data_IF_206821796872
#
_entry.id   IF_206821796872
#
_cell.length_a   1.000
_cell.length_b   1.000
_cell.length_c   1.000
_cell.angle_alpha   90.00
_cell.angle_beta   90.00
_cell.angle_gamma   90.00
#
_symmetry.space_group_name_H-M   'P 1'
#
loop_
_entity.id
_entity.type
_entity.pdbx_description
1 polymer ?
#
# COMPACT_ATOMS: atom_id res chain seq x y z
N UNK A 1 -19.48 7.34 -17.69
CA UNK A 1 -18.53 8.12 -15.94
C UNK A 1 -17.38 9.00 -16.46
N UNK A 2 -17.25 10.80 -16.98
CA UNK A 2 -16.20 10.91 -17.00
C UNK A 2 -15.10 11.26 -15.89
N UNK A 3 -14.15 11.04 -15.58
CA UNK A 3 -13.34 11.35 -14.12
C UNK A 3 -13.08 12.80 -13.88
N UNK A 4 -13.70 12.90 -13.11
CA UNK A 4 -13.86 14.71 -12.11
C UNK A 4 -11.93 15.12 -12.36
N UNK A 5 -11.99 15.90 -13.45
CA UNK A 5 -10.85 16.56 -13.37
C UNK A 5 -9.83 18.08 -12.59
N UNK A 6 -11.43 18.19 -12.26
CA UNK A 6 -10.84 18.94 -10.80
C UNK A 6 -9.74 18.89 -10.10
N UNK A 7 -9.22 20.05 -9.31
CA UNK A 7 -8.09 19.45 -8.21
C UNK A 7 -8.37 18.84 -7.51
N UNK A 8 -9.87 19.10 -6.78
CA UNK A 8 -10.30 17.88 -5.74
C UNK A 8 -10.62 16.20 -6.00
N UNK A 9 -11.29 16.10 -7.01
CA UNK A 9 -11.02 14.35 -7.79
C UNK A 9 -9.88 14.12 -8.14
N UNK A 10 -9.03 14.50 -8.25
CA UNK A 10 -7.44 14.28 -8.94
C UNK A 10 -6.59 14.29 -7.60
N UNK A 11 -6.58 14.81 -6.36
CA UNK A 11 -6.22 14.60 -5.03
C UNK A 11 -6.62 13.54 -4.42
N UNK A 12 -8.32 13.19 -4.40
CA UNK A 12 -9.06 12.14 -4.12
C UNK A 12 -8.43 10.56 -4.52
N UNK A 13 -8.12 10.73 -6.13
CA UNK A 13 -7.68 9.37 -5.98
C UNK A 13 -6.15 9.66 -5.88
N UNK A 14 -5.64 10.39 -5.93
CA UNK A 14 -3.83 10.16 -5.46
C UNK A 14 -3.97 9.80 -4.25
N UNK A 15 -4.68 10.08 -2.65
CA UNK A 15 -4.98 9.87 -1.78
C UNK A 15 -5.90 8.35 -1.72
N UNK A 16 -6.26 8.13 -2.41
CA UNK A 16 -6.66 6.79 -2.66
C UNK A 16 -6.06 5.85 -3.27
N UNK A 17 -4.91 5.71 -4.37
CA UNK A 17 -3.96 5.37 -4.67
C UNK A 17 -2.78 5.14 -3.52
N UNK A 18 -2.57 6.23 -2.54
CA UNK A 18 -1.50 6.26 -1.54
C UNK A 18 -2.03 5.14 -0.11
N UNK A 19 -3.66 5.20 -0.24
CA UNK A 19 -4.05 4.08 0.68
C UNK A 19 -3.65 2.80 0.02
N UNK A 20 -4.13 2.11 -0.92
CA UNK A 20 -3.54 1.09 -1.60
C UNK A 20 -1.93 0.70 -1.66
N UNK A 21 -1.11 1.61 -2.40
CA UNK A 21 -0.14 1.36 -1.74
C UNK A 21 0.04 0.85 -0.74
N UNK A 22 -0.12 2.07 0.57
CA UNK A 22 0.65 1.56 2.46
C UNK A 22 0.08 0.37 2.34
N UNK A 23 -1.27 -0.59 1.94
CA UNK A 23 -1.81 -1.66 2.51
C UNK A 23 -0.49 -2.53 1.77
N UNK A 24 -0.19 -2.39 -0.03
CA UNK A 24 0.29 -3.60 -0.52
C UNK A 24 1.90 -3.36 -0.09
N UNK A 25 2.45 -2.26 0.41
CA UNK A 25 3.68 -2.33 1.36
C UNK A 25 3.72 -2.70 2.32
N UNK A 26 2.51 -2.78 3.44
CA UNK A 26 2.86 -3.35 4.93
C UNK A 26 2.38 -4.69 4.04
N UNK A 27 1.69 -5.44 3.66
CA UNK A 27 2.06 -6.63 3.57
C UNK A 27 2.82 -7.22 2.72
N UNK A 28 3.36 -7.05 1.48
CA UNK A 28 4.19 -7.43 0.76
C UNK A 28 5.59 -7.27 1.67
N UNK A 29 5.89 -6.42 1.94
CA UNK A 29 7.06 -5.97 3.09
C UNK A 29 7.37 -7.85 3.99
N UNK A 30 6.10 -8.06 4.33
CA UNK A 30 6.18 -9.68 5.31
C UNK A 30 6.83 -10.71 4.79
N UNK A 31 6.72 -10.35 3.26
CA UNK A 31 7.26 -11.51 2.53
C UNK A 31 8.86 -11.69 1.92
N UNK A 32 9.47 -10.28 2.11
CA UNK A 32 10.65 -10.21 2.46
C UNK A 32 11.83 -11.27 3.95
N UNK A 33 10.42 -11.18 4.31
CA UNK A 33 11.22 -12.38 5.73
C UNK A 33 10.61 -13.80 4.98
N UNK A 34 11.75 -14.99 5.15
CA UNK A 34 11.98 -15.96 4.76
C UNK A 34 10.62 -17.15 5.38
N UNK A 35 10.38 -16.81 6.82
CA UNK A 35 9.85 -17.43 7.64
C UNK A 35 8.42 -17.07 6.96
N UNK A 36 7.83 -16.14 6.33
CA UNK A 36 6.61 -16.16 6.16
C UNK A 36 6.18 -16.45 4.33
N UNK A 37 7.12 -17.02 4.09
CA UNK A 37 7.05 -17.82 2.52
C UNK A 37 6.28 -19.21 2.45
N UNK A 38 6.08 -19.51 3.36
CA UNK A 38 5.26 -20.81 3.25
C UNK A 38 3.43 -20.16 3.31
N UNK A 39 3.32 -19.01 3.79
CA UNK A 39 2.08 -18.72 4.30
C UNK A 39 1.24 -17.51 2.84
N UNK A 40 2.53 -17.29 1.96
CA UNK A 40 2.14 -16.73 0.39
C UNK A 40 1.55 -18.41 -0.20
N UNK A 41 2.33 -19.26 -0.40
CA UNK A 41 2.13 -20.79 -1.16
C UNK A 41 0.75 -20.82 -0.65
N UNK A 42 0.20 -20.73 0.66
CA UNK A 42 -1.04 -21.24 1.48
C UNK A 42 -2.18 -20.51 1.04
N UNK A 43 -1.83 -19.10 0.63
CA UNK A 43 -2.92 -17.50 0.59
C UNK A 43 -2.67 -17.25 2.01
N UNK A 44 -2.44 -17.70 2.97
CA UNK A 44 -2.48 -17.19 4.22
C UNK A 44 -1.32 -15.92 4.54
N UNK A 45 -2.36 -15.11 5.74
CA UNK A 45 -1.86 -13.80 5.70
C UNK A 45 -0.65 -14.23 7.32
N UNK A 46 -0.02 -13.47 7.19
CA UNK A 46 0.89 -13.25 8.90
C UNK A 46 0.49 -12.85 9.67
N UNK A 47 1.10 -12.81 10.88
CA UNK A 47 0.35 -12.14 12.10
C UNK A 47 0.09 -10.40 11.81
N UNK A 48 -0.81 -9.79 12.53
CA UNK A 48 -0.67 -8.37 12.42
C UNK A 48 -0.33 -8.00 13.60
N UNK A 49 -0.35 -6.62 14.03
CA UNK A 49 -0.53 -5.61 12.60
C UNK A 49 0.95 -5.37 11.92
N UNK A 50 0.96 -5.12 10.38
CA UNK A 50 1.88 -5.04 9.92
C UNK A 50 2.00 -3.65 9.34
N UNK A 51 3.40 -3.02 9.52
CA UNK A 51 3.79 -1.84 9.12
C UNK A 51 4.01 -1.60 7.89
N UNK A 52 3.98 -0.34 7.28
CA UNK A 52 4.46 -0.11 5.68
C UNK A 52 6.02 -0.01 5.70
N UNK A 53 6.33 0.26 4.76
CA UNK A 53 8.16 1.22 4.92
C UNK A 53 8.57 2.27 4.38
N UNK A 54 9.66 2.81 4.49
CA UNK A 54 10.11 4.22 3.76
C UNK A 54 9.28 4.47 2.46
N UNK A 55 9.32 2.91 1.73
CA UNK A 55 8.10 3.46 0.22
C UNK A 55 6.78 4.64 0.49
N UNK A 56 6.00 4.07 1.21
CA UNK A 56 5.31 4.50 1.80
C UNK A 56 5.55 6.00 1.93
N UNK A 57 6.73 5.71 2.85
CA UNK A 57 6.49 7.80 3.63
C UNK A 57 7.19 8.66 2.11
N UNK A 58 8.01 8.16 1.22
CA UNK A 58 8.41 8.60 0.35
C UNK A 58 7.10 8.90 -0.88
N UNK A 59 6.64 8.27 -1.03
CA UNK A 59 5.00 8.28 -1.90
C UNK A 59 4.11 9.33 -0.75
N UNK A 60 4.02 9.53 0.23
CA UNK A 60 3.14 10.07 0.90
C UNK A 60 4.14 12.23 0.45
N UNK A 61 4.91 11.74 0.56
CA UNK A 61 5.95 12.99 -0.07
C UNK A 61 5.93 13.70 -1.52
N UNK A 62 5.35 12.33 -2.29
CA UNK A 62 4.87 13.28 -3.40
C UNK A 62 3.34 13.79 -3.50
N UNK A 63 2.65 13.15 -2.65
CA UNK A 63 1.09 14.01 -2.52
C UNK A 63 1.12 15.04 -1.81
N UNK A 64 2.15 15.13 -1.08
CA UNK A 64 1.71 16.30 0.08
C UNK A 64 2.00 18.00 -0.39
#
# INVERSE_FOLDING_TARGET
>A
MTSDSSPGGRLDRALASLRGLAVGDALGSRFFVPVNYPLLKRRELPSGPWRWTDDTEMASSVVA
#
